data_IF_773318447120
#
_entry.id   IF_773318447120
#
_cell.length_a   1.000
_cell.length_b   1.000
_cell.length_c   1.000
_cell.angle_alpha   90.00
_cell.angle_beta   90.00
_cell.angle_gamma   90.00
#
_symmetry.space_group_name_H-M   'P 1'
#
loop_
_entity.id
_entity.type
_entity.pdbx_description
1 polymer ?
#
# COMPACT_ATOMS: atom_id res chain seq x y z
N UNK A 1 29.91 17.85 -5.89
CA UNK A 1 29.84 16.89 -7.00
C UNK A 1 28.86 17.17 -8.05
N UNK A 2 27.57 16.93 -7.68
CA UNK A 2 26.43 16.46 -8.33
C UNK A 2 25.98 17.82 -8.90
N UNK A 3 25.89 18.92 -7.84
CA UNK A 3 25.35 20.01 -7.96
C UNK A 3 26.54 21.04 -8.65
N UNK A 4 27.40 20.50 -8.77
CA UNK A 4 29.09 21.06 -9.58
C UNK A 4 28.71 21.09 -11.30
N UNK A 5 28.90 19.54 -11.36
CA UNK A 5 28.70 19.21 -12.99
C UNK A 5 27.21 19.53 -13.60
N UNK A 6 26.12 19.81 -12.64
CA UNK A 6 24.98 20.59 -13.57
C UNK A 6 24.61 22.25 -13.71
N UNK A 7 26.18 22.87 -13.30
CA UNK A 7 26.73 24.30 -14.07
C UNK A 7 27.32 24.25 -15.28
N UNK A 8 27.66 23.10 -15.33
CA UNK A 8 28.12 23.01 -17.16
C UNK A 8 27.30 22.66 -17.93
N UNK A 9 27.50 23.50 -19.21
CA UNK A 9 27.33 23.61 -20.42
C UNK A 9 26.58 22.07 -20.98
N UNK A 10 25.95 21.53 -21.75
CA UNK A 10 25.22 20.08 -22.15
C UNK A 10 26.21 19.41 -22.94
N UNK A 11 27.31 20.50 -24.06
CA UNK A 11 28.32 20.22 -24.85
C UNK A 11 29.48 19.12 -23.73
N UNK A 12 29.85 20.51 -23.20
CA UNK A 12 30.77 20.01 -21.94
C UNK A 12 30.51 18.50 -20.84
N UNK A 13 29.59 18.88 -20.76
CA UNK A 13 28.88 17.76 -20.29
C UNK A 13 29.38 16.32 -20.49
N UNK A 14 28.50 16.10 -22.26
CA UNK A 14 28.65 15.15 -22.68
C UNK A 14 30.07 14.85 -23.10
N UNK A 15 30.79 15.63 -23.37
CA UNK A 15 32.84 15.46 -23.48
C UNK A 15 33.12 14.75 -22.19
N UNK A 16 33.13 15.26 -21.29
CA UNK A 16 33.25 15.01 -19.78
C UNK A 16 32.58 13.11 -19.88
N UNK A 17 31.77 13.36 -19.60
CA UNK A 17 31.03 12.15 -19.48
C UNK A 17 31.78 10.52 -20.55
N UNK A 18 32.12 11.03 -21.71
CA UNK A 18 32.72 10.43 -22.71
C UNK A 18 34.34 10.29 -22.55
N UNK A 19 35.02 11.20 -21.94
CA UNK A 19 36.40 11.38 -21.64
C UNK A 19 36.30 10.51 -20.19
N UNK A 20 35.47 10.26 -19.37
CA UNK A 20 35.14 10.05 -17.92
C UNK A 20 35.29 8.41 -17.88
N UNK A 21 35.00 7.83 -19.23
CA UNK A 21 35.08 6.64 -19.36
C UNK A 21 33.85 5.87 -18.57
N UNK A 22 33.10 6.81 -18.03
CA UNK A 22 31.76 5.76 -16.89
C UNK A 22 30.68 5.46 -17.35
N UNK A 23 30.77 4.03 -17.37
CA UNK A 23 30.27 2.84 -17.66
C UNK A 23 28.87 2.60 -16.51
N UNK A 24 28.26 2.90 -16.61
CA UNK A 24 27.04 3.02 -15.65
C UNK A 24 26.15 1.42 -15.93
N UNK A 25 26.44 0.95 -15.23
CA UNK A 25 25.82 -0.63 -15.23
C UNK A 25 23.83 -0.28 -14.13
N UNK A 26 22.93 -1.00 -14.95
CA UNK A 26 21.52 -0.94 -14.56
C UNK A 26 21.16 -2.31 -14.48
N UNK A 27 21.01 -2.82 -13.10
CA UNK A 27 21.12 -4.51 -12.36
C UNK A 27 19.74 -4.44 -13.22
N UNK A 28 19.81 -5.57 -13.40
CA UNK A 28 18.34 -6.66 -14.12
C UNK A 28 17.05 -6.29 -13.40
N UNK A 29 16.99 -5.81 -12.11
CA UNK A 29 15.51 -5.31 -11.26
C UNK A 29 15.12 -4.06 -11.90
N UNK A 30 16.41 -2.94 -12.05
CA UNK A 30 16.22 -1.81 -12.75
C UNK A 30 15.39 -1.88 -13.80
N UNK A 31 16.22 -3.01 -14.66
CA UNK A 31 16.03 -2.39 -16.32
C UNK A 31 14.56 -3.43 -16.23
N UNK A 32 14.23 -4.69 -15.21
CA UNK A 32 12.59 -4.48 -15.23
C UNK A 32 11.44 -3.58 -14.88
N UNK A 33 11.81 -3.17 -13.89
CA UNK A 33 10.77 -1.46 -13.55
C UNK A 33 11.01 -0.52 -14.47
N UNK A 34 12.08 -0.31 -15.41
CA UNK A 34 12.01 0.55 -16.14
C UNK A 34 10.96 -0.12 -17.22
N UNK A 35 11.20 -1.45 -18.27
CA UNK A 35 10.18 -1.87 -18.73
C UNK A 35 8.65 -1.92 -18.23
N UNK A 36 8.42 -2.16 -17.20
CA UNK A 36 7.54 -2.16 -16.55
C UNK A 36 6.34 -0.79 -16.55
N UNK A 37 7.21 0.58 -15.99
CA UNK A 37 6.66 1.32 -16.11
C UNK A 37 6.52 2.03 -17.06
N UNK A 38 7.18 2.03 -18.37
CA UNK A 38 7.05 2.22 -19.21
C UNK A 38 6.41 1.61 -20.69
N UNK A 39 5.54 0.43 -20.01
CA UNK A 39 4.91 -0.40 -20.84
C UNK A 39 5.67 -1.31 -22.07
N UNK A 40 6.87 -0.99 -22.19
CA UNK A 40 7.47 -1.89 -23.26
C UNK A 40 7.32 -3.32 -23.67
N UNK A 41 7.23 -3.35 -24.90
CA UNK A 41 7.71 -4.91 -25.24
C UNK A 41 8.90 -4.96 -24.94
N UNK A 42 9.37 -6.33 -25.26
CA UNK A 42 10.85 -6.79 -24.79
C UNK A 42 11.90 -6.69 -26.24
N UNK A 43 11.55 -6.65 -27.67
CA UNK A 43 11.48 -6.28 -28.61
C UNK A 43 12.01 -4.78 -28.78
N UNK A 44 11.05 -3.91 -28.15
CA UNK A 44 11.50 -2.14 -28.08
C UNK A 44 12.56 -2.17 -26.76
N UNK A 45 12.78 -2.65 -25.66
CA UNK A 45 13.73 -3.20 -24.48
C UNK A 45 14.88 -2.89 -24.94
N UNK A 46 15.23 -4.43 -26.09
CA UNK A 46 16.21 -4.70 -27.05
C UNK A 46 17.03 -3.32 -27.74
N UNK A 47 16.02 -2.53 -28.47
CA UNK A 47 16.79 -1.22 -29.09
C UNK A 47 16.56 -0.12 -28.15
N UNK A 48 16.19 0.15 -27.02
CA UNK A 48 16.42 0.95 -25.86
C UNK A 48 17.61 0.84 -25.19
N UNK A 49 17.95 -0.44 -24.78
CA UNK A 49 19.28 -0.89 -24.47
C UNK A 49 20.41 -0.50 -25.62
N UNK A 50 20.18 -1.03 -27.08
CA UNK A 50 21.60 -0.58 -28.12
C UNK A 50 21.65 0.97 -28.02
N UNK A 51 20.54 1.61 -28.07
CA UNK A 51 20.72 3.17 -27.91
C UNK A 51 21.41 3.25 -26.53
N UNK A 52 21.05 3.18 -24.96
CA UNK A 52 21.78 3.44 -24.15
C UNK A 52 22.98 2.76 -23.99
N UNK A 53 23.40 1.76 -24.81
CA UNK A 53 24.44 1.28 -24.59
C UNK A 53 25.60 2.33 -25.53
N UNK A 54 25.17 3.15 -26.38
CA UNK A 54 25.82 4.41 -27.31
C UNK A 54 26.23 5.35 -26.33
N UNK A 55 25.44 5.94 -24.87
CA UNK A 55 25.71 6.65 -24.08
C UNK A 55 26.25 6.02 -23.27
N UNK A 56 27.21 4.56 -22.87
CA UNK A 56 27.58 4.52 -22.02
C UNK A 56 26.69 3.34 -20.69
N UNK A 57 25.50 3.73 -20.89
CA UNK A 57 24.60 2.81 -20.27
C UNK A 57 24.48 1.30 -20.39
N UNK A 58 24.74 0.40 -19.81
CA UNK A 58 24.51 -1.07 -19.91
C UNK A 58 23.85 -1.45 -19.07
N UNK A 59 22.55 -1.96 -19.67
CA UNK A 59 21.40 -2.55 -18.84
C UNK A 59 21.74 -4.73 -18.93
N UNK A 60 21.62 -4.97 -17.95
CA UNK A 60 21.65 -6.26 -17.68
C UNK A 60 20.90 -6.93 -18.81
N UNK A 61 21.38 -8.15 -19.76
CA UNK A 61 20.78 -8.81 -20.58
C UNK A 61 19.34 -9.63 -20.38
N UNK A 62 18.71 -9.56 -21.43
CA UNK A 62 17.05 -10.06 -21.41
C UNK A 62 17.26 -11.08 -20.79
N UNK A 63 18.05 -11.89 -20.93
CA UNK A 63 17.82 -13.42 -19.94
C UNK A 63 18.61 -13.05 -18.89
N UNK A 64 19.53 -12.49 -18.03
CA UNK A 64 19.18 -12.09 -17.05
C UNK A 64 17.79 -11.38 -16.45
N UNK A 65 17.03 -10.54 -16.90
CA UNK A 65 16.29 -9.66 -16.47
C UNK A 65 14.91 -10.84 -16.40
N UNK A 66 14.62 -11.57 -17.51
CA UNK A 66 13.68 -12.61 -17.36
C UNK A 66 14.41 -13.44 -15.96
N UNK A 67 15.67 -13.92 -15.42
CA UNK A 67 15.65 -14.59 -14.44
C UNK A 67 15.07 -14.10 -13.29
N UNK A 68 16.03 -12.50 -13.08
CA UNK A 68 15.27 -11.86 -12.08
C UNK A 68 13.13 -11.70 -11.94
N UNK A 69 12.51 -11.70 -12.90
CA UNK A 69 11.31 -11.86 -13.33
C UNK A 69 10.88 -12.91 -12.87
N UNK A 70 11.59 -13.78 -13.17
CA UNK A 70 11.24 -15.61 -12.71
C UNK A 70 11.22 -15.82 -11.39
N UNK A 71 12.55 -15.39 -10.36
CA UNK A 71 12.54 -15.15 -9.33
C UNK A 71 11.50 -14.26 -8.38
N UNK A 72 11.13 -13.59 -8.26
CA UNK A 72 10.31 -12.40 -8.10
C UNK A 72 9.19 -13.25 -8.68
N UNK A 73 8.59 -13.30 -9.35
CA UNK A 73 7.46 -14.54 -9.82
C UNK A 73 7.15 -15.81 -8.69
N UNK A 74 8.48 -16.96 -8.72
CA UNK A 74 9.04 -17.75 -7.70
C UNK A 74 8.64 -17.00 -5.92
N UNK A 75 8.63 -15.80 -5.69
CA UNK A 75 8.44 -15.38 -4.44
C UNK A 75 6.60 -15.00 -4.28
N UNK A 76 6.41 -14.56 -5.24
CA UNK A 76 4.86 -14.73 -5.59
C UNK A 76 4.27 -16.37 -6.17
N UNK A 77 3.33 -16.64 -5.09
CA UNK A 77 3.46 -17.68 -5.26
C UNK A 77 2.11 -18.01 -7.18
N UNK A 78 2.62 -17.56 -8.09
CA UNK A 78 2.14 -17.49 -9.27
C UNK A 78 2.62 -19.12 -9.64
N UNK A 79 1.86 -19.70 -10.05
CA UNK A 79 1.67 -21.17 -10.26
C UNK A 79 1.64 -21.10 -12.14
N UNK A 80 2.49 -21.63 -13.28
CA UNK A 80 2.30 -21.36 -14.37
C UNK A 80 2.01 -22.90 -14.78
N UNK A 81 0.81 -23.05 -15.50
CA UNK A 81 0.29 -24.60 -16.11
C UNK A 81 0.08 -24.36 -17.79
N UNK A 82 0.72 -25.26 -18.49
CA UNK A 82 0.03 -25.17 -19.85
C UNK A 82 -1.38 -25.78 -20.04
N UNK A 83 -2.46 -25.22 -20.09
CA UNK A 83 -3.72 -25.79 -20.40
C UNK A 83 -4.06 -25.74 -21.77
N UNK A 84 -5.17 -26.37 -21.98
CA UNK A 84 -5.71 -26.53 -23.54
C UNK A 84 -6.78 -25.20 -23.87
N UNK A 85 -6.40 -24.48 -24.27
CA UNK A 85 -7.56 -23.38 -24.03
C UNK A 85 -7.97 -23.35 -25.96
N UNK A 86 -8.90 -23.38 -26.31
CA UNK A 86 -9.53 -22.99 -27.51
C UNK A 86 -9.25 -21.85 -28.13
N UNK A 87 -8.72 -21.53 -29.38
CA UNK A 87 -8.40 -20.49 -30.96
C UNK A 87 -9.60 -21.09 -31.72
N UNK A 88 -9.70 -19.20 -32.40
CA UNK A 88 -10.52 -19.34 -33.24
C UNK A 88 -9.54 -19.59 -34.68
N UNK A 89 -8.93 -20.27 -35.59
CA UNK A 89 -8.29 -20.62 -36.86
C UNK A 89 -8.99 -20.12 -37.86
N UNK A 90 -7.87 -19.26 -38.79
CA UNK A 90 -8.19 -18.30 -40.03
C UNK A 90 -9.10 -18.65 -40.65
N UNK A 91 -9.17 -19.78 -41.05
CA UNK A 91 -10.30 -20.85 -41.82
C UNK A 91 -11.73 -20.80 -40.66
N UNK A 92 -11.90 -20.67 -39.77
CA UNK A 92 -13.05 -19.88 -38.78
C UNK A 92 -13.31 -21.41 -37.82
N UNK A 93 -12.52 -22.53 -37.56
CA UNK A 93 -12.64 -23.34 -37.35
C UNK A 93 -12.26 -23.23 -35.41
N UNK A 94 -11.89 -24.33 -34.35
CA UNK A 94 -11.74 -23.92 -33.65
C UNK A 94 -10.70 -24.88 -33.40
N UNK A 95 -9.73 -24.70 -32.55
CA UNK A 95 -7.95 -25.84 -32.13
C UNK A 95 -8.04 -25.54 -31.03
N UNK A 96 -8.05 -26.66 -30.25
CA UNK A 96 -7.36 -26.91 -29.10
C UNK A 96 -5.46 -26.78 -29.09
N UNK A 97 -5.03 -25.70 -28.29
CA UNK A 97 -3.66 -25.30 -28.44
C UNK A 97 -3.47 -25.52 -26.64
N UNK A 98 -2.23 -26.09 -26.33
CA UNK A 98 -1.57 -25.95 -24.77
C UNK A 98 -1.63 -24.26 -24.99
N UNK A 99 -1.56 -23.12 -24.16
CA UNK A 99 -1.61 -21.98 -23.79
C UNK A 99 -1.04 -21.80 -22.38
N UNK A 100 0.16 -20.68 -21.95
CA UNK A 100 0.75 -21.20 -20.69
C UNK A 100 -0.75 -19.46 -20.04
N UNK A 101 -1.14 -20.67 -19.14
CA UNK A 101 -1.90 -20.37 -18.23
C UNK A 101 -1.24 -19.61 -16.75
N UNK A 102 -1.64 -18.92 -16.04
CA UNK A 102 -0.51 -18.80 -14.66
C UNK A 102 -1.77 -18.43 -13.87
N UNK A 103 -2.01 -18.82 -12.51
CA UNK A 103 -2.69 -18.51 -11.36
C UNK A 103 -1.81 -18.38 -10.36
N UNK A 104 -2.75 -17.57 -9.32
CA UNK A 104 -2.31 -16.84 -7.62
C UNK A 104 -2.98 -17.96 -6.83
N UNK A 105 -1.90 -19.23 -6.62
CA UNK A 105 -2.66 -19.57 -5.18
C UNK A 105 -2.77 -19.12 -4.25
N UNK A 106 -2.67 -18.21 -3.92
CA UNK A 106 -2.61 -17.16 -2.57
C UNK A 106 -3.53 -15.47 -3.61
N UNK A 107 -4.25 -15.43 -3.36
CA UNK A 107 -5.28 -14.27 -3.76
C UNK A 107 -5.19 -12.95 -2.81
N UNK A 108 -4.67 -13.39 -1.58
CA UNK A 108 -4.64 -12.71 -0.26
C UNK A 108 -3.01 -11.71 -0.69
N UNK A 109 -2.00 -12.41 -1.14
CA UNK A 109 -0.74 -12.08 -1.43
C UNK A 109 -1.17 -11.43 -2.61
N UNK A 110 -1.60 -11.21 -3.23
CA UNK A 110 -1.57 -11.00 -4.75
C UNK A 110 -2.37 -9.30 -4.51
N UNK A 111 -3.39 -9.50 -3.70
CA UNK A 111 -4.27 -8.07 -3.50
C UNK A 111 -3.17 -6.95 -2.74
N UNK A 112 -2.47 -7.93 -1.78
CA UNK A 112 -1.46 -6.91 -0.96
C UNK A 112 -0.70 -6.31 -1.98
N UNK A 113 -0.29 -7.17 -2.52
CA UNK A 113 1.11 -6.37 -3.64
C UNK A 113 0.63 -5.33 -4.36
N UNK A 114 -0.59 -5.43 -4.99
CA UNK A 114 -1.39 -4.67 -5.77
C UNK A 114 -1.82 -3.33 -4.56
N UNK A 115 -2.22 -3.48 -3.89
CA UNK A 115 -2.11 -2.16 -2.58
C UNK A 115 -0.91 -1.55 -1.84
N UNK A 116 -0.04 -2.45 -1.97
CA UNK A 116 1.34 -1.57 -1.78
C UNK A 116 2.10 -0.72 -2.71
N UNK A 117 2.36 -1.75 -4.14
CA UNK A 117 2.46 -0.73 -5.56
C UNK A 117 1.71 0.03 -6.07
N UNK A 118 0.17 -0.12 -6.09
CA UNK A 118 -0.56 1.03 -6.79
C UNK A 118 -0.96 2.43 -6.04
N UNK A 119 -0.86 2.13 -4.69
CA UNK A 119 -1.41 2.69 -3.37
C UNK A 119 -0.98 3.38 -2.15
N UNK A 120 0.44 3.01 -2.34
CA UNK A 120 1.50 3.78 -1.71
C UNK A 120 1.07 3.02 0.23
N UNK A 121 0.75 1.94 -0.01
CA UNK A 121 0.03 1.66 1.46
C UNK A 121 1.39 0.55 1.78
N UNK A 122 2.58 1.11 2.69
CA UNK A 122 3.33 -0.32 2.94
C UNK A 122 2.89 -0.80 3.76
N UNK A 123 3.39 -2.15 4.25
CA UNK A 123 2.63 -2.69 5.28
C UNK A 123 3.66 -2.68 6.39
N UNK A 124 3.48 -1.89 7.56
CA UNK A 124 4.25 -2.24 8.94
C UNK A 124 4.67 -3.56 9.50
N UNK A 125 5.52 -3.85 9.49
CA UNK A 125 5.91 -5.29 9.83
C UNK A 125 5.39 -5.89 11.14
N UNK A 126 4.77 -4.51 11.94
CA UNK A 126 3.65 -4.93 13.42
C UNK A 126 2.85 -5.96 12.91
N UNK A 127 2.90 -7.27 13.82
CA UNK A 127 2.36 -8.50 13.95
C UNK A 127 1.95 -9.02 12.42
N UNK A 128 2.59 -9.21 11.37
CA UNK A 128 2.60 -10.60 10.54
C UNK A 128 1.56 -9.40 9.13
N UNK A 129 2.41 -8.86 8.58
CA UNK A 129 1.42 -8.26 7.33
C UNK A 129 -0.07 -7.48 8.07
N UNK A 130 -0.81 -7.23 8.59
CA UNK A 130 -1.51 -6.74 9.04
C UNK A 130 -1.89 -4.72 8.41
N UNK A 131 -3.12 -4.98 8.70
CA UNK A 131 -3.61 -3.34 8.58
C UNK A 131 -3.57 -2.71 9.57
N UNK A 132 -2.95 -1.72 9.51
CA UNK A 132 -2.93 -0.82 11.25
C UNK A 132 -4.02 0.09 10.55
N UNK A 133 -4.54 1.10 11.49
CA UNK A 133 -5.75 2.04 11.96
C UNK A 133 -5.39 2.78 10.53
N UNK A 134 -4.06 3.54 10.48
CA UNK A 134 -3.82 4.71 9.63
C UNK A 134 -4.06 4.00 8.59
N UNK A 135 -3.79 2.34 8.11
CA UNK A 135 -4.47 1.88 6.35
C UNK A 135 -6.22 1.77 6.54
N UNK A 136 -6.59 1.40 7.43
CA UNK A 136 -8.12 1.55 7.45
C UNK A 136 -8.80 2.75 7.12
N UNK A 137 -8.55 3.43 7.78
CA UNK A 137 -8.54 5.28 7.61
C UNK A 137 -8.52 5.71 6.36
N UNK A 138 -7.54 5.50 5.72
CA UNK A 138 -7.17 5.62 4.29
C UNK A 138 -7.75 4.88 3.37
N UNK A 139 -7.92 3.49 3.58
CA UNK A 139 -8.78 2.93 2.44
C UNK A 139 -9.97 2.66 2.31
N UNK A 140 -10.61 3.62 3.74
CA UNK A 140 -12.35 4.14 3.67
C UNK A 140 -12.31 5.51 2.94
N UNK A 141 -11.39 6.30 2.52
CA UNK A 141 -11.70 7.35 1.74
C UNK A 141 -12.41 7.06 0.68
N UNK A 142 -13.81 7.97 -0.27
CA UNK A 142 -14.52 7.48 -1.33
C UNK A 142 -13.53 7.45 -2.68
N UNK A 143 -12.52 8.37 -2.68
CA UNK A 143 -11.56 7.87 -3.82
C UNK A 143 -10.73 6.32 -4.07
N UNK A 144 -10.38 6.28 -2.82
CA UNK A 144 -9.48 4.82 -2.11
C UNK A 144 -10.07 3.64 -2.35
N UNK A 145 -11.17 4.36 -1.89
CA UNK A 145 -12.46 2.56 -1.94
C UNK A 145 -12.78 2.30 -3.94
N UNK A 146 -12.80 3.71 -4.58
CA UNK A 146 -12.97 3.52 -6.09
C UNK A 146 -11.87 2.64 -6.62
N UNK A 147 -10.94 2.93 -6.25
CA UNK A 147 -9.28 2.98 -7.17
C UNK A 147 -8.92 1.48 -6.94
N UNK A 148 -9.15 0.98 -5.45
CA UNK A 148 -9.28 -0.08 -5.00
C UNK A 148 -9.59 -1.15 -5.86
N UNK A 149 -11.13 -1.04 -5.95
CA UNK A 149 -11.73 -1.85 -6.41
C UNK A 149 -11.88 -2.06 -7.97
N UNK A 150 -11.16 -0.51 -8.41
CA UNK A 150 -10.99 -0.40 -9.77
C UNK A 150 -9.97 -1.03 -10.84
N UNK A 151 -9.11 -1.08 -9.39
CA UNK A 151 -7.56 -2.25 -9.75
C UNK A 151 -8.04 -3.53 -10.06
N UNK A 152 -8.73 -3.91 -9.30
CA UNK A 152 -8.93 -5.70 -9.89
C UNK A 152 -9.13 -5.63 -11.43
N UNK A 153 -10.84 -4.93 -11.38
CA UNK A 153 -11.20 -5.08 -13.11
C UNK A 153 -10.18 -4.33 -14.10
N UNK A 154 -9.28 -3.44 -13.65
CA UNK A 154 -7.96 -3.50 -14.90
C UNK A 154 -7.80 -4.54 -14.73
N UNK A 155 -7.30 -5.21 -13.47
CA UNK A 155 -6.45 -6.48 -13.61
C UNK A 155 -7.08 -7.49 -15.06
N UNK A 156 -7.62 -7.66 -14.08
CA UNK A 156 -9.09 -8.52 -15.10
C UNK A 156 -8.98 -8.23 -16.42
N UNK A 157 -8.86 -6.97 -16.84
CA UNK A 157 -9.33 -6.58 -18.26
C UNK A 157 -7.67 -7.09 -19.24
N UNK A 158 -6.65 -6.64 -17.83
CA UNK A 158 -5.45 -7.21 -18.34
C UNK A 158 -4.98 -8.87 -18.78
N UNK A 159 -5.52 -9.33 -17.85
CA UNK A 159 -4.96 -10.89 -18.03
C UNK A 159 -6.19 -12.07 -18.15
N UNK A 160 -7.80 -11.61 -18.06
CA UNK A 160 -8.36 -12.41 -18.63
C UNK A 160 -10.53 -11.54 -18.67
N UNK A 161 -10.70 -11.42 -20.19
CA UNK A 161 -11.57 -10.45 -20.40
C UNK A 161 -12.78 -11.35 -20.60
N UNK A 162 -12.88 -12.88 -20.12
CA UNK A 162 -14.37 -13.80 -19.69
C UNK A 162 -14.21 -13.33 -18.41
N UNK A 163 -13.31 -13.17 -17.11
CA UNK A 163 -13.57 -12.57 -16.20
C UNK A 163 -14.46 -11.11 -16.20
N UNK A 164 -14.35 -10.34 -16.53
CA UNK A 164 -14.52 -8.86 -16.30
C UNK A 164 -16.21 -8.60 -16.20
N UNK A 165 -16.92 -9.15 -16.61
CA UNK A 165 -18.34 -9.35 -16.17
C UNK A 165 -18.80 -9.64 -14.81
N UNK A 166 -18.03 -10.74 -14.59
CA UNK A 166 -18.24 -11.17 -13.07
C UNK A 166 -17.37 -10.33 -12.10
N UNK A 167 -16.05 -9.97 -12.44
CA UNK A 167 -15.52 -9.05 -11.25
C UNK A 167 -16.56 -7.95 -11.19
N UNK A 168 -16.81 -6.91 -12.24
CA UNK A 168 -17.72 -5.49 -12.50
C UNK A 168 -18.82 -5.82 -11.13
N UNK A 169 -19.69 -6.79 -11.52
CA UNK A 169 -20.12 -7.55 -10.21
C UNK A 169 -20.22 -7.64 -8.82
N UNK A 170 -18.85 -8.35 -9.00
CA UNK A 170 -18.76 -8.34 -7.40
C UNK A 170 -18.09 -6.97 -7.16
N UNK A 171 -17.47 -6.03 -7.58
CA UNK A 171 -17.03 -4.41 -7.88
C UNK A 171 -18.63 -3.90 -7.00
N UNK A 172 -19.37 -3.68 -7.87
CA UNK A 172 -20.41 -3.22 -7.05
C UNK A 172 -20.89 -3.54 -5.29
N UNK A 173 -20.63 -4.55 -5.64
CA UNK A 173 -21.09 -5.40 -4.29
C UNK A 173 -19.90 -4.78 -2.96
N UNK A 174 -18.58 -4.63 -3.34
CA UNK A 174 -17.48 -4.27 -2.65
C UNK A 174 -17.64 -2.87 -2.16
N UNK A 175 -17.89 -2.17 -3.02
CA UNK A 175 -17.94 -0.22 -2.76
C UNK A 175 -18.72 -0.48 -2.14
N UNK A 176 -20.44 -0.71 -2.21
CA UNK A 176 -21.05 -0.43 -1.22
C UNK A 176 -20.95 -1.28 0.06
N UNK A 177 -20.24 -2.24 0.23
CA UNK A 177 -20.12 -2.85 1.40
C UNK A 177 -18.91 -2.03 2.25
N UNK A 178 -18.37 -1.66 1.73
CA UNK A 178 -17.02 -0.44 2.30
C UNK A 178 -17.21 1.06 2.26
N UNK A 179 -17.98 0.99 1.54
CA UNK A 179 -19.06 3.06 1.95
C UNK A 179 -19.85 2.78 3.21
N UNK A 180 -21.00 1.27 3.15
CA UNK A 180 -21.68 1.36 4.15
C UNK A 180 -20.84 1.34 5.36
N UNK A 181 -19.66 0.45 5.83
CA UNK A 181 -18.37 0.41 6.84
C UNK A 181 -17.89 1.89 6.76
N UNK A 182 -17.47 2.57 5.89
CA UNK A 182 -17.10 3.61 6.08
C UNK A 182 -17.62 5.00 6.97
N UNK A 183 -19.34 4.56 6.68
CA UNK A 183 -20.22 5.78 7.41
C UNK A 183 -19.86 5.23 9.10
N UNK A 184 -20.22 4.12 9.36
CA UNK A 184 -19.84 3.83 10.83
C UNK A 184 -18.60 4.03 11.45
N UNK A 185 -17.31 3.80 10.63
CA UNK A 185 -16.26 4.31 11.31
C UNK A 185 -15.93 5.78 11.03
N UNK A 186 -16.27 5.97 9.97
CA UNK A 186 -16.79 8.03 10.65
C UNK A 186 -16.82 8.07 12.02
N UNK A 187 -18.39 7.85 12.21
CA UNK A 187 -18.57 8.20 13.73
C UNK A 187 -18.36 7.79 14.80
N UNK A 188 -18.16 6.10 14.61
CA UNK A 188 -17.05 5.91 16.00
C UNK A 188 -15.99 6.53 15.99
N UNK A 189 -15.26 6.90 15.12
CA UNK A 189 -14.10 7.15 15.50
C UNK A 189 -14.03 8.86 15.93
N UNK A 190 -15.16 9.61 15.17
CA UNK A 190 -15.14 11.48 15.09
C UNK A 190 -15.10 11.53 16.44
N UNK A 191 -14.97 11.22 17.42
CA UNK A 191 -15.38 12.13 18.87
C UNK A 191 -16.66 12.21 19.38
N UNK A 192 -17.94 12.26 18.29
CA UNK A 192 -19.54 12.88 17.98
C UNK A 192 -20.20 11.99 18.54
N UNK A 193 -20.53 12.43 19.90
CA UNK A 193 -21.59 11.56 20.64
C UNK A 193 -23.47 12.01 20.71
N UNK A 194 -23.19 13.55 20.05
CA UNK A 194 -24.70 13.61 19.10
C UNK A 194 -25.05 12.85 17.71
N UNK A 195 -24.18 11.92 17.43
CA UNK A 195 -24.70 11.03 16.21
C UNK A 195 -24.66 9.56 16.73
N UNK A 196 -24.89 8.95 18.26
CA UNK A 196 -24.80 8.17 18.16
C UNK A 196 -26.66 7.29 17.62
N UNK A 197 -27.46 7.43 17.65
CA UNK A 197 -28.52 7.09 16.70
C UNK A 197 -28.10 6.69 15.44
N UNK A 198 -27.17 7.83 14.88
CA UNK A 198 -27.14 8.18 13.59
C UNK A 198 -25.88 6.53 12.97
N UNK A 199 -25.25 6.46 14.01
CA UNK A 199 -24.21 5.35 13.68
C UNK A 199 -24.82 4.17 14.06
N UNK A 200 -26.03 3.92 14.87
CA UNK A 200 -26.56 2.54 14.97
C UNK A 200 -27.51 2.25 13.66
N UNK A 201 -28.25 3.25 12.98
CA UNK A 201 -29.11 3.13 11.97
C UNK A 201 -27.77 2.66 10.77
N UNK A 202 -26.42 3.50 10.80
CA UNK A 202 -25.69 2.79 10.03
C UNK A 202 -24.72 1.40 9.90
N UNK A 203 -24.87 1.26 11.11
CA UNK A 203 -24.74 -0.29 11.46
C UNK A 203 -25.54 -1.44 11.40
N UNK A 204 -26.56 -1.12 11.18
CA UNK A 204 -27.80 -1.99 10.91
C UNK A 204 -28.00 -2.47 9.26
N UNK A 205 -27.29 -1.27 8.74
CA UNK A 205 -27.65 -1.21 7.26
C UNK A 205 -26.30 -2.15 6.69
N UNK A 206 -25.60 -1.96 7.29
CA UNK A 206 -24.27 -2.53 7.31
C UNK A 206 -23.90 -4.01 7.61
N UNK A 207 -24.82 -4.62 8.48
CA UNK A 207 -24.92 -5.55 8.63
C UNK A 207 -26.45 -6.36 8.02
N UNK A 208 -26.98 -5.52 8.17
CA UNK A 208 -28.09 -6.33 6.86
C UNK A 208 -27.66 -6.88 5.54
N UNK A 209 -26.71 -5.47 4.97
CA UNK A 209 -25.96 -5.63 3.44
C UNK A 209 -25.16 -6.33 3.64
N UNK A 210 -24.20 -6.98 4.49
CA UNK A 210 -22.94 -8.40 4.86
C UNK A 210 -24.26 -9.22 4.66
N UNK A 211 -24.84 -9.52 5.56
CA UNK A 211 -25.49 -10.71 5.46
C UNK A 211 -26.62 -11.26 4.38
N UNK A 212 -27.21 -10.43 3.99
CA UNK A 212 -28.03 -10.11 2.53
C UNK A 212 -26.41 -11.00 1.55
N UNK A 213 -25.00 -10.75 1.36
CA UNK A 213 -24.36 -10.56 0.62
C UNK A 213 -23.63 -11.77 0.47
N UNK A 214 -23.28 -11.98 1.96
CA UNK A 214 -22.62 -12.86 2.57
C UNK A 214 -23.36 -14.28 3.39
N UNK A 215 -24.17 -14.92 2.78
CA UNK A 215 -25.08 -15.50 3.71
C UNK A 215 -24.88 -16.66 4.58
N UNK A 216 -23.71 -17.40 3.65
CA UNK A 216 -22.77 -18.43 4.63
C UNK A 216 -21.52 -17.79 5.45
N UNK A 217 -21.19 -16.54 5.60
CA UNK A 217 -20.17 -16.17 6.26
C UNK A 217 -20.55 -16.09 7.49
N UNK A 218 -19.76 -16.29 8.41
CA UNK A 218 -19.43 -16.36 9.96
C UNK A 218 -19.35 -14.73 10.28
N UNK A 219 -20.35 -14.40 11.50
CA UNK A 219 -20.13 -13.19 12.05
C UNK A 219 -18.58 -12.97 12.61
N UNK A 220 -17.83 -12.45 12.42
CA UNK A 220 -16.32 -12.20 13.01
C UNK A 220 -16.68 -11.12 14.56
N UNK A 221 -16.08 -11.85 15.70
CA UNK A 221 -15.74 -11.01 16.77
C UNK A 221 -15.85 -9.49 16.51
N UNK A 222 -14.99 -9.11 15.75
CA UNK A 222 -15.22 -7.44 16.07
C UNK A 222 -16.50 -6.64 15.19
N UNK A 223 -16.82 -7.46 14.25
CA UNK A 223 -18.51 -7.63 13.82
C UNK A 223 -19.49 -7.67 14.51
N UNK A 224 -19.07 -8.61 15.13
CA UNK A 224 -20.41 -8.83 16.59
C UNK A 224 -20.20 -7.28 17.26
N UNK A 225 -19.18 -6.94 18.13
CA UNK A 225 -18.61 -5.94 19.04
C UNK A 225 -19.58 -4.62 18.32
N UNK A 226 -19.10 -3.95 16.92
CA UNK A 226 -19.66 -3.37 16.08
C UNK A 226 -21.38 -3.65 16.32
N UNK A 227 -22.10 -4.53 16.05
CA UNK A 227 -23.23 -4.90 16.34
C UNK A 227 -24.23 -4.18 17.17
N UNK A 228 -23.64 -4.95 18.50
CA UNK A 228 -24.29 -5.48 19.56
C UNK A 228 -23.65 -4.78 20.75
N UNK A 229 -22.85 -3.85 20.61
CA UNK A 229 -22.10 -3.21 21.56
C UNK A 229 -22.06 -2.21 21.80
N UNK A 230 -21.12 -1.42 20.33
CA UNK A 230 -21.16 0.18 20.35
C UNK A 230 -21.72 1.10 20.53
N UNK A 231 -23.46 0.69 20.25
CA UNK A 231 -24.22 2.02 20.53
C UNK A 231 -24.26 1.78 21.93
N UNK A 232 -25.05 0.55 22.67
CA UNK A 232 -25.30 0.88 24.16
C UNK A 232 -23.89 1.46 24.91
N UNK A 233 -22.31 0.86 24.48
CA UNK A 233 -21.29 1.22 25.14
C UNK A 233 -21.32 2.80 25.02
N UNK A 234 -21.62 3.50 24.09
CA UNK A 234 -21.48 4.86 23.61
C UNK A 234 -22.36 5.62 24.42
N UNK A 235 -23.52 4.95 24.35
CA UNK A 235 -24.90 5.63 25.14
C UNK A 235 -24.37 5.72 26.92
N UNK A 236 -23.88 4.63 27.21
CA UNK A 236 -23.67 4.82 28.60
C UNK A 236 -22.46 5.06 29.05
N UNK A 237 -21.86 5.44 28.56
CA UNK A 237 -19.99 5.97 29.12
C UNK A 237 -20.18 7.48 28.11
N UNK A 238 -20.81 7.83 27.61
CA UNK A 238 -20.36 8.94 26.67
C UNK A 238 -18.50 9.62 26.29
N UNK A 239 -18.03 8.45 25.75
CA UNK A 239 -16.90 8.90 25.51
C UNK A 239 -17.24 7.86 24.39
N UNK A 240 -16.34 8.61 23.10
CA UNK A 240 -15.96 7.80 21.96
C UNK A 240 -15.01 6.69 21.93
N UNK A 241 -15.32 6.09 20.70
CA UNK A 241 -13.92 4.87 20.42
C UNK A 241 -12.93 5.09 20.18
N UNK A 242 -13.02 6.46 19.57
CA UNK A 242 -11.39 6.85 19.09
C UNK A 242 -10.81 7.35 20.00
N UNK A 243 -11.56 7.94 21.66
CA UNK A 243 -10.36 8.11 22.50
C UNK A 243 -10.13 7.56 23.81
N UNK A 244 -11.10 5.62 23.50
CA UNK A 244 -10.35 4.76 24.09
C UNK A 244 -9.81 4.05 23.28
N UNK A 245 -9.24 4.35 21.99
CA UNK A 245 -8.31 3.53 21.25
C UNK A 245 -6.66 3.85 21.89
N UNK A 246 -5.99 2.26 21.31
CA UNK A 246 -4.18 2.11 21.65
C UNK A 246 -3.45 3.18 20.79
N UNK A 247 -3.74 4.20 20.39
CA UNK A 247 -3.49 5.17 19.84
C UNK A 247 -2.30 5.69 20.23
N UNK A 248 -3.04 6.39 21.87
CA UNK A 248 -2.11 6.73 22.70
C UNK A 248 -1.02 6.17 22.98
N UNK A 249 -0.76 4.33 23.23
CA UNK A 249 0.01 3.44 23.73
C UNK A 249 0.84 3.28 22.87
N UNK A 250 0.25 3.10 21.72
CA UNK A 250 1.42 3.08 20.34
C UNK A 250 2.31 4.03 20.33
N UNK A 251 1.56 5.78 20.33
CA UNK A 251 2.96 6.72 19.93
C UNK A 251 3.61 6.60 21.66
N UNK A 252 3.10 6.15 22.28
CA UNK A 252 4.49 6.07 23.56
C UNK A 252 5.27 5.36 23.70
N UNK A 253 5.18 4.04 22.79
CA UNK A 253 6.47 3.14 22.45
C UNK A 253 7.34 3.65 21.34
N UNK A 254 6.70 5.02 20.81
CA UNK A 254 7.71 5.74 19.58
C UNK A 254 8.86 6.76 20.76
N UNK A 255 7.66 7.15 21.66
CA UNK A 255 8.00 8.23 22.47
C UNK A 255 9.32 7.94 23.34
N UNK A 256 9.01 6.40 23.98
CA UNK A 256 9.97 5.96 24.48
C UNK A 256 11.19 5.21 23.94
N UNK A 257 11.19 4.72 22.84
CA UNK A 257 12.18 4.06 21.55
C UNK A 257 13.53 5.27 21.61
N UNK A 258 12.41 6.37 21.48
CA UNK A 258 13.18 7.79 21.31
C UNK A 258 14.31 7.87 22.42
N UNK A 259 13.10 7.77 23.27
CA UNK A 259 14.07 8.59 24.26
C UNK A 259 15.07 7.63 24.84
N UNK A 260 14.79 6.22 25.11
CA UNK A 260 16.21 5.31 25.22
C UNK A 260 17.37 5.22 24.18
N UNK A 261 17.09 5.97 22.61
CA UNK A 261 18.59 6.25 22.02
C UNK A 261 19.34 7.34 22.66
N UNK A 262 18.64 8.45 23.37
CA UNK A 262 19.82 8.89 24.02
C UNK A 262 20.36 8.78 24.83
N UNK A 263 20.09 7.55 25.81
CA UNK A 263 20.55 6.87 26.97
C UNK A 263 20.86 5.77 26.63
N UNK A 264 21.35 5.15 25.27
CA UNK A 264 21.72 4.11 24.48
C UNK A 264 23.56 3.21 25.21
N UNK A 265 24.41 4.24 25.75
CA UNK A 265 25.51 4.80 25.85
C UNK A 265 25.89 4.13 27.62
N UNK A 266 24.86 4.25 28.52
CA UNK A 266 24.76 3.36 29.62
C UNK A 266 24.75 2.15 29.66
N UNK A 267 25.69 1.91 30.24
CA UNK A 267 26.35 0.27 30.73
C UNK A 267 24.93 -0.29 31.47
N UNK A 268 24.97 0.12 32.74
CA UNK A 268 23.95 -0.19 33.23
C UNK A 268 22.61 -0.87 33.38
N UNK A 269 21.56 -1.40 32.96
CA UNK A 269 20.46 -1.27 32.40
C UNK A 269 19.07 -1.05 33.38
N UNK A 270 19.56 -1.09 34.41
CA UNK A 270 18.64 -0.57 35.25
C UNK A 270 18.51 0.64 35.51
N UNK A 271 19.76 1.44 35.71
CA UNK A 271 20.20 3.19 35.77
C UNK A 271 19.46 3.50 34.61
N UNK A 272 19.65 3.01 33.38
CA UNK A 272 19.54 3.44 31.99
C UNK A 272 17.96 3.50 32.08
N UNK A 273 16.98 2.48 32.27
CA UNK A 273 15.75 2.01 32.25
C UNK A 273 15.00 3.39 33.41
N UNK A 274 15.67 3.57 34.52
CA UNK A 274 15.15 4.75 35.45
C UNK A 274 15.10 6.01 34.71
N UNK A 275 16.43 6.45 34.17
CA UNK A 275 16.82 7.50 33.38
C UNK A 275 15.65 7.80 32.22
N UNK A 276 15.13 7.17 31.76
CA UNK A 276 14.20 7.00 30.38
C UNK A 276 12.73 7.08 30.77
N UNK A 277 12.60 6.55 32.05
CA UNK A 277 11.27 6.62 32.64
C UNK A 277 10.85 7.87 33.10
N UNK A 278 12.12 8.55 34.07
CA UNK A 278 12.12 9.69 34.68
C UNK A 278 11.90 10.82 33.37
N UNK A 279 12.95 10.75 32.79
CA UNK A 279 12.93 11.97 31.43
C UNK A 279 11.49 11.69 30.46
N UNK A 280 10.72 10.74 30.55
CA UNK A 280 9.92 10.23 29.49
C UNK A 280 8.58 11.05 30.66
N UNK A 281 8.13 10.48 31.80
CA UNK A 281 8.06 11.38 32.79
C UNK A 281 7.87 12.75 32.45
N UNK A 282 9.24 13.24 33.02
CA UNK A 282 8.73 14.80 32.35
C UNK A 282 8.01 15.79 31.76
N UNK A 283 8.72 15.24 30.61
CA UNK A 283 7.84 15.41 29.09
C UNK A 283 6.60 15.56 29.09
N UNK A 284 5.83 14.66 29.60
CA UNK A 284 4.17 14.41 29.27
C UNK A 284 3.51 14.98 30.81
N UNK A 285 4.70 15.67 32.04
CA UNK A 285 4.05 16.62 32.83
C UNK A 285 3.17 18.03 31.92
N UNK A 286 1.81 18.20 32.56
CA UNK A 286 1.30 19.34 31.90
C UNK A 286 2.04 20.45 31.82
N UNK A 287 2.56 20.57 33.50
CA UNK A 287 3.18 22.26 33.25
C UNK A 287 4.44 22.28 32.70
N UNK A 288 5.28 21.00 32.22
CA UNK A 288 6.11 21.26 31.23
C UNK A 288 5.82 21.26 30.01
N UNK A 289 4.28 20.63 29.38
CA UNK A 289 4.46 20.50 28.01
C UNK A 289 4.37 22.41 27.77
N UNK A 290 3.20 23.48 28.68
CA UNK A 290 2.97 24.33 28.67
C UNK A 290 4.00 25.36 28.17
N UNK A 291 5.40 24.68 28.72
CA UNK A 291 6.74 25.42 28.16
C UNK A 291 6.95 25.31 26.90
N UNK A 292 6.45 24.11 26.36
CA UNK A 292 7.00 23.93 24.51
C UNK A 292 6.53 24.94 23.84
N UNK A 293 7.46 25.58 22.69
CA UNK A 293 7.12 26.57 22.10
C UNK A 293 5.97 25.40 20.77
N UNK A 294 5.04 26.72 20.13
CA UNK A 294 3.87 25.23 19.24
C UNK A 294 4.91 25.04 17.94
N UNK A 295 4.39 24.08 17.56
CA UNK A 295 5.31 23.20 16.70
C UNK A 295 5.40 23.99 15.69
N UNK A 296 6.28 24.20 14.98
CA UNK A 296 6.96 25.18 14.05
C UNK A 296 5.99 24.26 12.07
N UNK A 297 5.26 25.31 11.95
CA UNK A 297 4.53 24.91 10.66
C UNK A 297 5.63 24.50 9.66
N UNK A 298 5.56 23.44 9.00
CA UNK A 298 6.64 23.06 8.27
C UNK A 298 5.80 23.27 7.37
N UNK A 299 6.69 24.31 6.63
CA UNK A 299 6.52 24.77 5.12
C UNK A 299 5.64 24.30 3.65
N UNK A 300 4.45 24.43 3.59
CA UNK A 300 4.13 23.51 2.54
C UNK A 300 4.92 23.86 0.97
N UNK A 301 5.54 22.84 0.78
CA UNK A 301 6.12 21.99 -0.97
C UNK A 301 4.78 23.16 -1.74
N UNK A 302 5.37 24.48 -2.39
CA UNK A 302 4.37 24.59 -3.46
C UNK A 302 4.51 23.49 -4.01
N UNK A 303 2.73 22.93 -4.76
CA UNK A 303 2.93 21.90 -6.07
C UNK A 303 3.10 23.07 -7.23
N UNK A 304 4.35 22.40 -7.92
CA UNK A 304 4.84 22.96 -9.22
C UNK A 304 3.49 23.20 -10.14
N UNK A 305 2.78 24.49 -10.24
CA UNK A 305 2.00 23.96 -11.87
C UNK A 305 2.71 24.07 -12.78
N UNK A 306 2.13 22.65 -13.55
CA UNK A 306 2.81 22.54 -14.92
C UNK A 306 1.30 22.61 -15.44
N UNK A 307 2.33 23.98 -16.42
CA UNK A 307 1.15 24.48 -17.46
C UNK A 307 1.91 23.69 -18.45
#
# INVERSE_FOLDING_TARGET
MADEIKRLPAEEREELMKAADFTITVPAEQGLALKSDLCLHWRKVRIMRRWMKSWGLSIASEQKQRRALKTMLMEMEIQGESIPFSFRTRSGGQELRLAPFAFVNNLKSTLFHLLEEKQSVERQAYYGDTFIGNHVHKALKPANIKALCKSVVDTATTHDLSLVPKVQQLLATFIEAFTLFSKCHKLYDSGRLDEIDLLGHHIDKFMEFYRAKCPEASCIPKMHMLEKHVVSWLKQWRVSCGYMGEQGAEALHANFNTCARAYNNMRDRVERLKVVLHNHHMQVLPSTASFEPPPIKKRKKKALDTA
#
